data_IF_540670949144
#
_entry.id   IF_540670949144
#
_cell.length_a   1.000
_cell.length_b   1.000
_cell.length_c   1.000
_cell.angle_alpha   90.00
_cell.angle_beta   90.00
_cell.angle_gamma   90.00
#
_symmetry.space_group_name_H-M   'P 1'
#
loop_
_entity.id
_entity.type
_entity.pdbx_description
1 polymer ?
#
# COMPACT_ATOMS: atom_id res chain seq x y z
N UNK A 1 -14.07 -7.36 -2.84
CA UNK A 1 -15.17 -6.57 -1.83
C UNK A 1 -15.19 -5.15 -2.55
N UNK A 2 -16.32 -4.44 -2.93
CA UNK A 2 -16.59 -3.22 -3.54
C UNK A 2 -17.03 -2.65 -2.91
N UNK A 3 -15.87 -1.32 -2.58
CA UNK A 3 -15.87 -0.16 -1.60
C UNK A 3 -16.30 0.95 -2.29
N UNK A 4 -15.92 1.22 -3.53
CA UNK A 4 -17.13 2.34 -4.53
C UNK A 4 -16.97 2.13 -5.49
N UNK A 5 -17.97 2.68 -6.51
CA UNK A 5 -17.73 2.54 -7.78
C UNK A 5 -15.98 2.90 -8.67
N UNK A 6 -15.58 1.15 -9.47
CA UNK A 6 -14.58 1.17 -9.57
C UNK A 6 -13.27 0.66 -9.02
N UNK A 7 -13.82 0.76 -7.63
CA UNK A 7 -12.64 0.37 -6.74
C UNK A 7 -13.48 -1.04 -5.74
N UNK A 8 -12.43 -1.55 -5.78
CA UNK A 8 -12.26 -2.71 -4.94
C UNK A 8 -11.51 -3.45 -4.21
N UNK A 9 -11.59 -3.72 -3.17
CA UNK A 9 -10.47 -4.06 -1.87
C UNK A 9 -10.75 -5.60 -1.51
N UNK A 10 -9.12 -6.32 -1.30
CA UNK A 10 -9.06 -7.89 -0.94
C UNK A 10 -8.22 -7.51 0.55
N UNK A 11 -9.23 -8.09 1.01
CA UNK A 11 -8.10 -7.90 2.52
C UNK A 11 -7.49 -9.58 2.79
N UNK A 12 -6.71 -9.57 3.88
CA UNK A 12 -6.13 -11.25 4.52
C UNK A 12 -6.00 -10.48 5.79
N UNK A 13 -6.44 -11.58 6.73
CA UNK A 13 -5.93 -11.44 7.98
C UNK A 13 -4.65 -11.56 8.49
N UNK A 14 -3.83 -12.79 7.69
CA UNK A 14 -2.34 -12.52 8.62
C UNK A 14 -1.52 -11.80 7.25
N UNK A 15 -0.70 -10.85 8.50
CA UNK A 15 0.04 -10.15 7.86
C UNK A 15 -0.20 -8.89 8.35
N UNK A 16 -1.43 -8.64 9.82
CA UNK A 16 -1.50 -7.64 10.26
C UNK A 16 -2.73 -6.60 9.79
N UNK A 17 -3.80 -7.70 8.87
CA UNK A 17 -5.02 -7.32 8.49
C UNK A 17 -5.04 -6.37 7.44
N UNK A 18 -3.82 -6.92 6.32
CA UNK A 18 -3.59 -6.02 4.82
C UNK A 18 -4.39 -6.19 3.58
N UNK A 19 -4.42 -5.12 3.60
CA UNK A 19 -5.49 -4.81 1.87
C UNK A 19 -4.54 -4.48 0.98
N UNK A 20 -4.74 -4.84 -0.24
CA UNK A 20 -4.56 -4.50 -1.63
C UNK A 20 -5.87 -3.97 -2.50
N UNK A 21 -5.75 -3.18 -3.10
CA UNK A 21 -6.97 -2.43 -4.18
C UNK A 21 -6.72 -2.73 -5.19
N UNK A 22 -7.59 -2.88 -6.56
CA UNK A 22 -8.26 -3.23 -7.14
C UNK A 22 -8.99 -2.01 -8.00
N UNK A 23 -8.38 -1.17 -8.71
CA UNK A 23 -9.20 -0.06 -9.35
C UNK A 23 -9.25 -0.48 -10.89
N UNK A 24 -11.07 -0.39 -11.30
CA UNK A 24 -11.04 -0.36 -12.61
C UNK A 24 -11.97 0.90 -13.18
N UNK A 25 -11.03 1.55 -14.10
CA UNK A 25 -11.02 3.03 -14.88
C UNK A 25 -11.54 2.71 -16.26
N UNK A 26 -12.34 1.75 -16.10
CA UNK A 26 -12.30 1.08 -17.63
C UNK A 26 -11.95 0.69 -18.61
N UNK A 27 -10.79 1.01 -18.52
CA UNK A 27 -9.70 0.83 -19.77
C UNK A 27 -9.01 -0.71 -19.50
N UNK A 28 -8.66 -0.68 -18.06
CA UNK A 28 -8.19 -1.89 -17.24
C UNK A 28 -8.11 -1.68 -16.14
N UNK A 29 -7.41 -2.95 -15.62
CA UNK A 29 -7.75 -2.68 -14.05
C UNK A 29 -5.65 -2.38 -13.63
N UNK A 30 -6.03 -1.47 -12.51
CA UNK A 30 -4.93 -1.26 -11.85
C UNK A 30 -5.04 -2.26 -10.16
N UNK A 31 -3.82 -2.46 -9.51
CA UNK A 31 -3.59 -3.05 -8.54
C UNK A 31 -2.64 -2.15 -7.85
N UNK A 32 -3.19 -1.64 -6.68
CA UNK A 32 -2.33 -1.64 -5.23
C UNK A 32 -1.89 -2.20 -4.53
N UNK A 33 -0.70 -2.23 -4.28
CA UNK A 33 -0.76 -3.94 -3.25
C UNK A 33 -0.64 -5.40 -3.66
N UNK A 34 0.01 -6.11 -3.19
CA UNK A 34 -0.13 -7.48 -3.49
C UNK A 34 -0.28 -8.56 -2.57
N UNK A 35 -0.89 -8.26 -1.50
CA UNK A 35 -1.11 -8.75 0.23
C UNK A 35 0.15 -9.42 0.16
N UNK A 36 -0.11 -10.41 1.29
CA UNK A 36 1.11 -11.22 1.96
C UNK A 36 1.21 -12.55 1.53
N UNK A 37 0.43 -12.97 1.04
CA UNK A 37 0.11 -14.31 0.16
C UNK A 37 0.87 -14.35 -1.09
N UNK A 38 2.00 -15.85 -1.14
CA UNK A 38 2.47 -16.16 -2.50
C UNK A 38 2.24 -15.96 -3.88
N UNK A 39 1.17 -16.48 -3.85
CA UNK A 39 0.13 -17.14 -4.65
C UNK A 39 -0.82 -16.63 -5.65
N UNK A 40 -1.25 -15.14 -4.67
CA UNK A 40 -1.70 -14.21 -5.07
C UNK A 40 -3.80 -14.63 -5.51
N UNK A 41 -3.95 -15.61 -4.91
CA UNK A 41 -5.41 -16.52 -5.41
C UNK A 41 -6.66 -15.94 -4.76
N UNK A 42 -6.71 -14.97 -3.76
CA UNK A 42 -7.54 -13.72 -3.29
C UNK A 42 -7.75 -13.05 -4.32
N UNK A 43 -6.38 -12.57 -5.31
CA UNK A 43 -6.44 -10.93 -5.72
C UNK A 43 -7.13 -11.77 -7.44
N UNK A 44 -6.37 -12.62 -7.88
CA UNK A 44 -7.32 -13.48 -8.86
C UNK A 44 -8.58 -13.72 -8.58
N UNK A 45 -9.03 -14.15 -7.40
CA UNK A 45 -10.58 -14.39 -7.11
C UNK A 45 -11.08 -13.21 -6.79
N UNK A 46 -10.58 -12.23 -6.66
CA UNK A 46 -11.78 -10.59 -6.65
C UNK A 46 -11.60 -10.27 -7.88
N UNK A 47 -10.78 -10.21 -8.94
CA UNK A 47 -10.76 -10.17 -10.44
C UNK A 47 -11.88 -10.50 -10.97
N UNK A 48 -12.38 -12.59 -10.61
CA UNK A 48 -13.47 -12.67 -11.34
C UNK A 48 -14.24 -12.10 -10.63
N UNK A 49 -14.28 -12.20 -9.65
CA UNK A 49 -15.99 -11.61 -9.03
C UNK A 49 -16.47 -10.47 -9.25
N UNK A 50 -15.09 -9.54 -10.11
CA UNK A 50 -15.38 -8.44 -10.52
C UNK A 50 -16.13 -8.29 -12.16
N UNK A 51 -16.06 -9.37 -12.65
CA UNK A 51 -16.61 -10.01 -14.50
C UNK A 51 -15.36 -9.79 -14.73
N UNK A 52 -14.48 -9.80 -14.42
CA UNK A 52 -12.90 -9.36 -15.23
C UNK A 52 -12.09 -10.55 -15.46
N UNK A 53 -10.85 -10.80 -16.09
CA UNK A 53 -10.22 -12.00 -16.54
C UNK A 53 -9.04 -11.31 -16.09
N UNK A 54 -8.02 -11.78 -15.33
CA UNK A 54 -6.56 -11.94 -15.19
C UNK A 54 -5.50 -10.96 -16.36
N UNK A 55 -6.05 -11.24 -17.43
CA UNK A 55 -5.06 -10.09 -18.55
C UNK A 55 -5.67 -9.01 -18.71
N UNK A 56 -7.19 -8.48 -17.87
CA UNK A 56 -7.21 -7.03 -17.41
C UNK A 56 -6.40 -6.61 -16.68
N UNK A 57 -5.77 -7.23 -15.86
CA UNK A 57 -4.70 -6.46 -14.79
C UNK A 57 -3.52 -5.46 -16.06
N UNK A 58 -3.43 -4.86 -15.86
CA UNK A 58 -2.45 -3.59 -16.71
C UNK A 58 -1.19 -3.38 -15.76
N UNK A 59 -1.56 -2.94 -14.72
CA UNK A 59 -0.65 -2.39 -13.31
C UNK A 59 -0.86 -2.88 -12.04
N UNK A 60 0.60 -3.26 -12.02
CA UNK A 60 0.70 -3.54 -10.56
C UNK A 60 1.82 -2.42 -9.64
N UNK A 61 1.05 -1.79 -8.92
CA UNK A 61 2.06 -0.66 -8.30
C UNK A 61 2.12 -0.93 -6.52
N UNK A 62 3.04 -0.97 -6.24
CA UNK A 62 3.63 -1.04 -5.09
C UNK A 62 3.56 0.21 -3.88
N UNK A 63 2.71 0.42 -3.02
CA UNK A 63 3.23 1.75 -2.08
C UNK A 63 4.58 1.72 -1.46
N UNK A 64 4.73 0.57 -1.23
CA UNK A 64 6.24 0.25 -0.85
C UNK A 64 6.70 -1.36 -0.16
N UNK A 65 7.90 -1.54 0.32
CA UNK A 65 8.53 -3.10 -0.17
C UNK A 65 8.21 -4.34 0.93
N UNK A 66 7.34 -3.38 1.94
CA UNK A 66 6.91 -4.72 3.13
C UNK A 66 6.25 -6.00 2.02
N UNK A 67 6.89 -7.28 2.59
CA UNK A 67 6.16 -8.52 2.31
C UNK A 67 5.02 -8.86 2.18
N UNK A 68 3.90 -7.94 3.25
CA UNK A 68 2.58 -7.64 3.42
C UNK A 68 2.32 -7.03 2.21
N UNK A 69 2.61 -6.15 1.46
CA UNK A 69 2.37 -5.43 0.18
C UNK A 69 2.47 -6.10 -1.00
N UNK A 70 3.73 -6.91 -1.02
CA UNK A 70 4.22 -7.63 -2.03
C UNK A 70 4.41 -8.88 -2.70
N UNK A 71 3.76 -9.51 -1.73
CA UNK A 71 4.09 -11.00 -1.69
C UNK A 71 3.40 -11.18 -2.96
N UNK A 72 2.01 -10.78 -3.49
CA UNK A 72 1.74 -11.95 -4.73
C UNK A 72 2.20 -11.05 -6.08
N UNK A 73 3.23 -10.33 -5.99
CA UNK A 73 3.34 -9.49 -6.87
C UNK A 73 4.28 -9.60 -8.16
N UNK A 74 5.45 -10.81 -7.73
CA UNK A 74 5.79 -11.93 -8.76
C UNK A 74 4.85 -12.57 -9.72
N UNK A 75 4.24 -13.15 -8.66
CA UNK A 75 3.18 -14.28 -9.55
C UNK A 75 1.92 -13.42 -10.00
N UNK A 76 1.81 -12.81 -10.22
CA UNK A 76 0.60 -11.79 -10.74
C UNK A 76 1.07 -11.64 -12.11
N UNK A 77 2.73 -10.66 -11.83
CA UNK A 77 3.59 -10.32 -13.21
C UNK A 77 4.01 -11.43 -14.48
N UNK A 78 4.07 -12.64 -13.84
CA UNK A 78 4.27 -13.97 -14.43
C UNK A 78 2.74 -14.50 -15.61
N UNK A 79 1.54 -14.44 -14.31
CA UNK A 79 0.08 -14.58 -14.73
C UNK A 79 -0.50 -13.56 -15.66
N UNK A 80 0.19 -12.42 -15.73
CA UNK A 80 -0.76 -11.56 -16.62
C UNK A 80 -0.11 -10.86 -17.45
N UNK A 81 1.08 -10.35 -17.13
CA UNK A 81 1.97 -9.66 -17.86
C UNK A 81 1.86 -8.18 -17.57
N UNK A 82 1.34 -7.93 -16.51
CA UNK A 82 1.18 -6.98 -15.97
C UNK A 82 2.34 -5.70 -15.76
N UNK A 83 2.74 -4.72 -15.93
CA UNK A 83 3.89 -3.84 -15.82
C UNK A 83 3.87 -3.39 -14.68
N UNK A 84 4.92 -3.77 -13.74
CA UNK A 84 5.03 -3.09 -12.29
C UNK A 84 5.81 -2.09 -11.51
N UNK A 85 5.25 -1.09 -10.91
CA UNK A 85 6.05 0.07 -10.60
C UNK A 85 6.11 0.01 -9.27
N UNK A 86 7.17 0.68 -8.66
CA UNK A 86 7.32 1.24 -7.33
C UNK A 86 8.26 2.50 -7.42
N UNK A 87 8.36 3.33 -6.11
CA UNK A 87 9.51 4.35 -6.32
C UNK A 87 10.93 3.25 -6.14
N UNK A 88 11.88 4.41 -6.35
CA UNK A 88 13.22 3.51 -6.92
C UNK A 88 13.64 3.15 -5.51
N UNK A 89 13.74 3.72 -4.76
CA UNK A 89 14.26 3.21 -3.46
C UNK A 89 13.77 1.51 -3.05
N UNK A 90 12.53 1.54 -3.22
CA UNK A 90 11.60 0.35 -3.19
C UNK A 90 12.14 -0.93 -4.15
N UNK A 91 12.40 -0.41 -5.27
CA UNK A 91 12.91 -1.48 -6.16
C UNK A 91 13.86 -2.54 -5.98
N UNK A 92 14.93 -2.13 -5.45
CA UNK A 92 16.03 -2.85 -5.05
C UNK A 92 15.37 -4.28 -4.19
N UNK A 93 14.32 -3.95 -3.16
CA UNK A 93 14.04 -4.66 -2.40
C UNK A 93 13.19 -5.39 -3.30
N UNK A 94 12.26 -4.76 -3.88
CA UNK A 94 11.16 -5.80 -4.55
C UNK A 94 11.82 -6.61 -5.47
N UNK A 95 13.01 -6.40 -6.44
CA UNK A 95 14.16 -7.00 -6.91
C UNK A 95 14.45 -8.06 -6.26
N UNK A 96 14.62 -7.95 -4.59
CA UNK A 96 15.87 -9.30 -3.66
C UNK A 96 17.36 -8.54 -4.10
N UNK A 97 17.36 -7.26 -4.68
CA UNK A 97 19.23 -7.16 -4.61
C UNK A 97 19.41 -6.41 -3.17
N UNK A 98 18.45 -6.10 -2.40
CA UNK A 98 18.44 -5.20 -1.25
C UNK A 98 17.71 -5.93 -0.08
N UNK A 99 17.68 -6.00 1.41
CA UNK A 99 16.80 -6.59 1.83
C UNK A 99 15.95 -5.50 2.49
N UNK A 100 14.95 -5.84 3.12
CA UNK A 100 14.32 -4.72 3.56
C UNK A 100 14.66 -4.05 4.98
N UNK A 101 14.40 -3.10 5.13
CA UNK A 101 14.98 -2.65 6.39
C UNK A 101 14.97 -2.32 7.16
N UNK A 102 15.84 -2.47 8.47
CA UNK A 102 16.08 -3.22 9.65
C UNK A 102 15.10 -2.26 10.44
N UNK A 103 13.63 -2.91 11.07
CA UNK A 103 13.43 -2.33 12.40
C UNK A 103 13.72 -2.45 13.70
N UNK A 104 12.87 -1.79 15.22
CA UNK A 104 13.81 -2.22 16.04
C UNK A 104 13.18 -3.57 16.87
N UNK A 105 13.63 -4.42 17.25
CA UNK A 105 13.75 -5.87 18.11
C UNK A 105 13.14 -5.61 18.95
N UNK A 106 13.20 -4.13 19.27
CA UNK A 106 12.39 -3.77 20.98
C UNK A 106 10.66 -3.57 20.66
N UNK A 107 9.98 -4.27 21.27
CA UNK A 107 8.45 -3.81 21.62
C UNK A 107 7.92 -2.14 21.23
N UNK A 108 7.56 -1.98 20.02
CA UNK A 108 6.66 -0.47 20.27
C UNK A 108 5.07 -0.98 19.77
N UNK A 109 4.55 0.07 21.04
CA UNK A 109 2.82 0.24 19.77
C UNK A 109 2.58 -0.13 18.57
N UNK A 110 1.49 -0.14 18.44
CA UNK A 110 0.35 -1.20 19.19
C UNK A 110 1.34 -2.50 19.00
N UNK A 111 1.63 -2.93 20.50
CA UNK A 111 1.55 -4.49 20.96
C UNK A 111 1.35 -5.34 19.97
N UNK A 112 -0.13 -5.47 19.59
CA UNK A 112 -0.62 -6.23 18.83
C UNK A 112 0.42 -6.34 17.61
N UNK A 113 0.42 -5.66 16.97
CA UNK A 113 1.43 -5.57 15.58
C UNK A 113 2.94 -6.36 15.84
N UNK A 114 3.37 -6.60 17.20
CA UNK A 114 4.53 -6.66 17.33
C UNK A 114 5.34 -7.84 16.79
N UNK A 115 4.46 -8.74 16.82
CA UNK A 115 4.96 -10.41 16.04
C UNK A 115 5.06 -9.94 14.13
N UNK A 116 4.81 -9.37 13.84
CA UNK A 116 5.25 -8.96 12.12
C UNK A 116 6.45 -7.74 12.62
N UNK A 117 6.59 -6.78 13.60
CA UNK A 117 7.60 -6.15 13.77
C UNK A 117 8.95 -7.14 13.88
N UNK A 118 8.43 -7.89 14.63
CA UNK A 118 10.15 -8.50 15.55
C UNK A 118 10.52 -9.89 13.75
N UNK A 119 9.00 -10.27 12.96
CA UNK A 119 9.45 -10.93 12.18
C UNK A 119 10.27 -10.20 11.08
N UNK A 120 10.17 -8.81 11.11
CA UNK A 120 11.00 -8.02 9.99
C UNK A 120 12.23 -7.81 10.66
N UNK A 121 12.31 -7.16 12.02
CA UNK A 121 13.60 -7.08 12.81
C UNK A 121 14.63 -8.33 12.52
N UNK A 122 14.00 -9.95 12.68
CA UNK A 122 15.10 -10.93 12.33
C UNK A 122 14.97 -11.24 10.97
N UNK A 123 14.57 -10.48 10.01
CA UNK A 123 14.36 -10.49 8.31
C UNK A 123 13.95 -11.75 7.76
N UNK A 124 12.55 -11.89 8.68
CA UNK A 124 11.37 -13.32 7.86
C UNK A 124 10.63 -12.74 7.38
N UNK A 125 11.47 -11.75 6.16
CA UNK A 125 10.51 -10.91 5.00
C UNK A 125 10.69 -11.48 4.16
N UNK A 126 10.85 -12.66 3.32
CA UNK A 126 11.17 -13.15 2.47
C UNK A 126 10.35 -13.47 1.28
N UNK A 127 10.02 -12.71 0.23
CA UNK A 127 9.50 -12.72 -0.81
C UNK A 127 9.64 -13.25 -2.29
N UNK A 128 9.04 -13.39 -3.04
CA UNK A 128 9.61 -14.14 -4.85
C UNK A 128 10.18 -12.47 -5.40
N UNK A 129 11.23 -12.06 -5.62
CA UNK A 129 11.88 -11.27 -6.78
C UNK A 129 10.71 -10.93 -7.74
N UNK A 130 10.55 -9.98 -7.83
CA UNK A 130 9.64 -9.39 -8.59
C UNK A 130 10.58 -8.50 -9.79
N UNK A 131 11.23 -8.02 -10.55
CA UNK A 131 11.62 -7.15 -11.59
C UNK A 131 10.71 -5.81 -11.75
N UNK A 132 10.43 -4.22 -11.08
CA UNK A 132 10.19 -3.92 -11.73
C UNK A 132 10.58 -2.76 -12.58
N UNK A 133 9.15 -2.45 -13.37
CA UNK A 133 9.49 -2.40 -15.01
C UNK A 133 9.84 -0.68 -14.94
N UNK A 134 9.40 -0.10 -13.85
CA UNK A 134 9.20 1.66 -14.08
C UNK A 134 9.69 1.84 -13.18
N UNK A 135 10.47 2.68 -12.16
CA UNK A 135 10.26 3.29 -11.24
C UNK A 135 9.19 4.49 -11.21
N UNK A 136 8.71 5.06 -10.22
CA UNK A 136 7.66 6.19 -9.42
C UNK A 136 8.51 6.98 -9.23
N UNK A 137 7.92 8.50 -9.39
CA UNK A 137 8.45 9.54 -8.64
C UNK A 137 7.12 10.36 -8.33
N UNK A 138 7.51 11.84 -7.09
CA UNK A 138 6.34 12.34 -7.03
C UNK A 138 5.44 12.88 -8.52
N UNK A 139 4.22 13.33 -8.49
CA UNK A 139 3.77 13.69 -9.90
C UNK A 139 3.97 12.77 -11.06
N UNK A 140 4.12 11.92 -10.99
CA UNK A 140 3.79 10.90 -11.96
C UNK A 140 2.48 10.46 -12.18
N UNK A 141 2.23 10.05 -12.92
CA UNK A 141 0.81 9.41 -13.32
C UNK A 141 0.67 8.28 -13.65
N UNK A 142 -0.77 7.17 -13.18
CA UNK A 142 -0.93 6.05 -13.92
C UNK A 142 -1.80 5.61 -14.26
N UNK A 143 -2.78 5.80 -15.25
CA UNK A 143 -3.82 6.13 -15.76
C UNK A 143 -4.71 7.20 -14.73
N UNK A 144 -5.35 7.02 -13.92
CA UNK A 144 -6.05 7.97 -13.62
C UNK A 144 -5.66 8.59 -12.15
N UNK A 145 -4.79 8.04 -11.76
CA UNK A 145 -4.02 7.91 -10.56
C UNK A 145 -2.94 8.59 -10.77
N UNK A 146 -2.57 9.93 -9.69
CA UNK A 146 -1.63 11.09 -9.53
C UNK A 146 -0.56 10.37 -8.27
N UNK A 147 0.61 10.37 -8.30
CA UNK A 147 1.47 9.51 -7.67
C UNK A 147 2.16 10.50 -6.56
N UNK A 148 1.91 10.79 -5.41
CA UNK A 148 2.11 11.48 -3.98
C UNK A 148 3.45 10.78 -3.19
N UNK A 149 4.53 11.65 -3.49
CA UNK A 149 5.62 10.50 -2.40
C UNK A 149 5.44 11.42 -1.25
N UNK A 150 5.19 9.56 0.01
CA UNK A 150 5.07 10.27 1.14
C UNK A 150 5.88 9.36 2.24
N UNK A 151 7.02 9.97 1.85
CA UNK A 151 8.22 8.99 2.96
C UNK A 151 7.83 9.04 4.21
N UNK A 152 8.58 8.12 5.01
CA UNK A 152 8.16 8.07 6.55
C UNK A 152 8.09 6.69 7.14
N UNK A 153 7.30 6.15 7.06
CA UNK A 153 7.05 5.11 7.23
C UNK A 153 8.14 4.07 6.58
N UNK A 154 8.23 3.96 5.18
CA UNK A 154 9.63 3.64 4.37
C UNK A 154 10.19 4.93 3.81
N UNK A 155 11.64 5.46 3.01
CA UNK A 155 11.89 6.17 2.34
C UNK A 155 11.72 6.71 1.05
N UNK A 156 10.83 5.11 0.52
CA UNK A 156 10.32 5.51 -0.80
C UNK A 156 9.04 4.96 -0.90
N UNK A 157 8.27 5.50 0.52
CA UNK A 157 6.80 4.87 0.03
C UNK A 157 6.09 6.26 -0.34
N UNK A 158 5.23 5.67 -0.97
CA UNK A 158 4.23 6.03 -2.32
C UNK A 158 2.62 6.03 -1.46
N UNK A 159 1.99 7.41 -2.04
CA UNK A 159 0.29 7.62 -1.63
C UNK A 159 0.00 7.91 -3.18
N UNK A 160 -1.30 7.30 -3.81
CA UNK A 160 -2.19 7.29 -4.86
C UNK A 160 -3.42 8.12 -4.95
N UNK A 161 -3.77 9.08 -5.91
CA UNK A 161 -4.45 9.76 -5.49
C UNK A 161 -5.61 9.80 -6.68
N UNK A 162 -6.72 9.01 -6.55
CA UNK A 162 -8.02 9.30 -7.48
C UNK A 162 -8.71 10.91 -7.84
N UNK A 163 -8.61 11.26 -8.33
CA UNK A 163 -9.56 12.89 -8.13
C UNK A 163 -10.77 12.61 -8.30
N UNK A 164 -11.12 12.01 -9.11
CA UNK A 164 -12.70 12.11 -9.91
C UNK A 164 -13.15 10.88 -8.79
N UNK A 165 -12.37 10.39 -8.50
CA UNK A 165 -13.36 9.19 -7.11
C UNK A 165 -13.07 9.77 -5.87
N UNK A 166 -12.16 11.04 -5.35
CA UNK A 166 -11.88 11.23 -4.11
C UNK A 166 -11.48 10.46 -3.30
N UNK A 167 -10.56 9.33 -3.67
CA UNK A 167 -9.78 8.28 -3.05
C UNK A 167 -8.48 8.61 -3.30
N UNK A 168 -7.75 8.14 -2.06
CA UNK A 168 -6.60 8.35 -1.92
C UNK A 168 -6.01 6.92 -1.22
N UNK A 169 -4.85 6.10 -1.70
CA UNK A 169 -4.48 4.83 -1.22
C UNK A 169 -3.51 5.46 -0.65
N UNK A 170 -3.22 5.08 0.49
CA UNK A 170 -1.73 5.60 1.21
C UNK A 170 -1.08 4.41 1.92
N UNK A 171 -1.11 3.34 1.80
CA UNK A 171 -0.34 2.20 2.39
C UNK A 171 -0.27 2.49 3.67
N UNK A 172 0.93 2.10 4.19
CA UNK A 172 1.15 1.74 5.64
C UNK A 172 1.55 3.97 6.17
N UNK A 173 1.30 4.70 5.76
CA UNK A 173 1.38 6.04 6.28
C UNK A 173 0.32 6.53 6.75
N UNK A 174 -0.84 5.41 7.02
CA UNK A 174 -1.90 5.56 7.72
C UNK A 174 -2.67 4.14 8.07
N UNK A 175 -3.02 3.86 9.38
CA UNK A 175 -2.86 2.72 9.61
C UNK A 175 -4.62 2.75 10.02
N UNK A 176 -5.05 1.28 9.78
CA UNK A 176 -6.87 1.75 10.75
C UNK A 176 -7.12 0.13 12.11
N UNK A 177 -5.81 -0.61 12.05
CA UNK A 177 -6.00 -1.16 12.59
C UNK A 177 -4.47 -1.15 13.48
N UNK A 178 -4.61 -1.94 14.86
CA UNK A 178 -5.98 -1.82 15.94
C UNK A 178 -6.41 -0.72 16.17
N UNK A 179 -6.11 0.63 15.87
CA UNK A 179 -6.73 1.70 16.06
C UNK A 179 -5.90 2.50 14.63
N UNK A 180 -6.86 4.04 14.19
CA UNK A 180 -6.42 4.84 13.72
C UNK A 180 -5.30 5.23 14.00
N UNK A 181 -4.33 5.50 13.46
CA UNK A 181 -2.72 6.01 13.56
C UNK A 181 -2.08 6.15 12.43
N UNK A 182 -1.40 7.40 12.34
CA UNK A 182 -0.32 7.66 11.28
C UNK A 182 1.08 6.83 11.33
N UNK A 183 0.83 5.47 10.82
CA UNK A 183 1.43 4.39 10.96
C UNK A 183 1.51 3.66 12.24
N UNK A 184 2.73 2.78 12.33
CA UNK A 184 2.76 2.28 13.16
C UNK A 184 4.09 2.12 13.96
N UNK A 185 4.62 2.69 15.01
CA UNK A 185 5.91 3.07 15.56
C UNK A 185 6.78 2.41 15.28
N UNK A 186 6.40 1.00 15.43
CA UNK A 186 7.57 -0.28 15.83
C UNK A 186 7.81 -0.33 14.25
N UNK A 187 7.03 0.01 13.10
CA UNK A 187 7.52 -0.30 11.48
C UNK A 187 7.65 0.58 10.47
N UNK A 188 7.18 1.94 11.20
CA UNK A 188 7.58 3.12 10.72
C UNK A 188 9.44 4.00 11.06
N UNK A 189 9.99 4.06 10.09
CA UNK A 189 11.19 4.45 10.15
C UNK A 189 11.16 5.99 10.97
N UNK A 190 10.11 6.86 10.35
CA UNK A 190 10.67 8.07 10.52
C UNK A 190 9.31 8.77 10.88
N UNK A 191 8.57 8.61 12.10
CA UNK A 191 7.14 9.26 12.66
C UNK A 191 7.01 10.75 12.27
N UNK A 192 8.16 11.69 12.13
CA UNK A 192 7.63 12.79 11.87
C UNK A 192 8.14 12.90 10.93
N UNK A 193 8.65 12.60 9.77
CA UNK A 193 8.58 12.51 8.31
C UNK A 193 6.91 11.74 7.78
N UNK A 194 6.62 11.00 8.50
CA UNK A 194 5.18 10.07 8.50
C UNK A 194 3.82 11.40 8.14
N UNK A 195 4.42 11.70 9.51
CA UNK A 195 3.25 13.20 9.99
C UNK A 195 2.74 13.89 8.84
N UNK A 196 4.34 14.80 8.44
CA UNK A 196 4.42 15.46 7.15
C UNK A 196 3.87 15.48 6.06
N UNK A 197 4.22 13.95 5.78
CA UNK A 197 3.73 13.44 4.59
C UNK A 197 1.70 13.36 4.84
N UNK A 198 1.36 12.86 5.57
CA UNK A 198 -0.02 12.86 5.82
C UNK A 198 -0.44 14.43 5.84
N UNK A 199 0.28 15.36 6.37
CA UNK A 199 0.14 16.78 6.08
C UNK A 199 -0.13 17.26 4.34
N UNK A 200 0.59 16.68 4.18
CA UNK A 200 0.91 16.98 2.43
C UNK A 200 -0.01 16.90 1.65
N UNK A 201 -0.66 15.15 2.20
CA UNK A 201 -1.99 14.94 1.42
C UNK A 201 -3.19 15.80 2.14
N UNK A 202 -3.34 16.24 2.87
CA UNK A 202 -4.52 17.31 3.15
C UNK A 202 -4.31 18.44 2.34
N UNK A 203 -3.50 18.74 1.44
CA UNK A 203 -3.41 19.93 0.60
C UNK A 203 -4.58 19.15 -0.58
N UNK A 204 -4.43 17.93 -1.22
CA UNK A 204 -4.96 18.01 -1.92
C UNK A 204 -6.71 18.31 -1.64
N UNK A 205 -6.99 18.28 -0.89
CA UNK A 205 -8.50 18.83 -0.11
C UNK A 205 -9.66 18.13 -0.87
N UNK A 206 -10.19 17.46 -1.43
CA UNK A 206 -11.07 16.69 -1.33
C UNK A 206 -10.64 15.28 -1.70
N UNK A 207 -10.92 14.56 -0.68
CA UNK A 207 -10.96 13.18 0.01
C UNK A 207 -11.69 12.45 0.72
N UNK A 208 -12.75 11.74 0.01
CA UNK A 208 -13.87 11.01 1.10
C UNK A 208 -13.15 9.62 1.67
N UNK A 209 -12.58 9.01 0.66
CA UNK A 209 -12.04 7.59 0.92
C UNK A 209 -10.50 7.36 0.48
N UNK A 210 -10.38 7.04 2.02
CA UNK A 210 -8.92 6.57 1.94
C UNK A 210 -8.80 4.82 2.03
N UNK A 211 -7.62 4.82 1.51
CA UNK A 211 -7.39 3.13 1.18
C UNK A 211 -6.25 3.15 1.99
N UNK A 212 -6.18 2.61 2.92
CA UNK A 212 -5.18 2.18 4.06
C UNK A 212 -4.22 0.59 3.52
N UNK A 213 -3.53 0.25 4.12
CA UNK A 213 -2.24 -0.81 3.98
C UNK A 213 -2.58 -2.06 4.84
N UNK A 214 -3.36 -1.51 5.97
CA UNK A 214 -3.42 -2.12 7.04
C UNK A 214 -4.83 -1.43 8.15
N UNK A 215 -5.79 -2.61 8.25
CA UNK A 215 -6.92 -2.42 8.86
C UNK A 215 -8.10 -2.05 7.39
N UNK A 216 -9.14 -1.74 8.11
CA UNK A 216 -10.77 -1.03 6.91
C UNK A 216 -10.40 -0.14 6.61
N UNK A 217 -10.30 -0.04 5.54
CA UNK A 217 -10.49 1.82 4.55
C UNK A 217 -11.72 2.13 5.03
N UNK A 218 -11.10 3.65 5.10
CA UNK A 218 -12.57 4.50 5.66
C UNK A 218 -12.83 4.80 3.81
N UNK A 219 -14.35 4.53 4.27
CA UNK A 219 -15.19 4.74 2.92
C UNK A 219 -15.81 6.60 2.17
N UNK A 220 -15.79 7.38 3.67
CA UNK A 220 -16.40 8.70 4.18
C UNK A 220 -15.64 9.39 4.80
N UNK A 221 -15.07 10.88 4.60
CA UNK A 221 -14.62 11.79 5.43
C UNK A 221 -13.07 11.62 5.52
N UNK A 222 -12.46 10.73 4.86
CA UNK A 222 -11.35 10.55 4.88
C UNK A 222 -10.26 11.75 4.55
N UNK A 223 -10.67 12.82 4.61
CA UNK A 223 -9.79 14.43 4.41
C UNK A 223 -9.70 14.64 6.28
N UNK A 224 -11.05 14.80 6.88
CA UNK A 224 -10.87 14.92 8.61
C UNK A 224 -10.39 13.75 9.60
N UNK A 225 -10.49 12.90 8.84
CA UNK A 225 -9.06 11.74 9.37
C UNK A 225 -7.59 12.20 9.52
N UNK A 226 -7.13 12.07 7.71
CA UNK A 226 -5.95 12.95 7.43
C UNK A 226 -5.26 14.41 8.32
N UNK A 227 -6.61 15.39 8.61
CA UNK A 227 -6.47 16.52 9.31
C UNK A 227 -6.22 16.29 10.54
N UNK A 228 -6.74 15.22 11.41
CA UNK A 228 -6.70 15.04 12.60
C UNK A 228 -5.30 14.34 13.36
N UNK A 229 -4.61 13.40 12.03
CA UNK A 229 -3.56 12.55 12.23
C UNK A 229 -2.52 13.27 12.22
N UNK A 230 -2.41 14.51 11.36
CA UNK A 230 -1.65 15.39 11.01
C UNK A 230 -1.02 16.30 12.52
N UNK A 231 -2.09 16.45 13.01
CA UNK A 231 -2.15 16.97 14.31
C UNK A 231 -1.14 16.53 15.25
N UNK A 232 -1.25 14.78 15.22
CA UNK A 232 -0.69 14.03 15.92
C UNK A 232 0.95 14.47 16.80
N UNK A 233 1.25 14.38 17.95
CA UNK A 233 2.87 15.01 18.25
C UNK A 233 3.29 13.50 18.74
N UNK A 234 4.97 13.55 18.07
CA UNK A 234 5.45 12.48 18.07
C UNK A 234 6.53 12.75 19.32
#
# INVERSE_FOLDING_TARGET
MKLADGIHYVRQTFGGHVHAFLLDDGTGLTLIDALYDTDAHRILDEIRAMGRQPSDLKNIIATHAHRSHIGGMAVLKEMTNARTYSHEWEAGIIEGQRKSTRVSIWPKPPLKAYYTQFGLALGVDGHKPCMVDQPLKEADHIGPLTIVATPGHTPGCLSFYWPEKKALFVGDVVVTWPYVEAGWPGLTMDMKQNIKSIGKLTDFGNIDIVGVGHGEPIPEGGIEVLKTLREQKV
#
